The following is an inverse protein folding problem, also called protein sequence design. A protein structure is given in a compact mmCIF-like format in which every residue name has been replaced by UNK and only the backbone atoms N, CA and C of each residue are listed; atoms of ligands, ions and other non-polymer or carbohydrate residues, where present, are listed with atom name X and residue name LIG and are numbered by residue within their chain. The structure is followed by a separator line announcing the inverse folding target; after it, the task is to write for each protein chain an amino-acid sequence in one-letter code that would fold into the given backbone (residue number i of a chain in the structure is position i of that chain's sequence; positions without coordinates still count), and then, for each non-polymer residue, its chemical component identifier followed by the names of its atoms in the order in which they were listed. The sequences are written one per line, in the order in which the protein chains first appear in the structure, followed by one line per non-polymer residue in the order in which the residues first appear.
data_IF_626723888868
#
_entry.id   IF_626723888868
#
_cell.length_a   1.000
_cell.length_b   1.000
_cell.length_c   1.000
_cell.angle_alpha   90.00
_cell.angle_beta   90.00
_cell.angle_gamma   90.00
#
_symmetry.space_group_name_H-M   'P 1'
#
loop_
_entity.id
_entity.type
_entity.pdbx_description
1 polymer ?
#
# COMPACT_ATOMS: atom_id res chain seq x y z
N UNK A 1 -13.27 -11.40 11.60
CA UNK A 1 -12.97 -11.61 10.67
C UNK A 1 -12.76 -9.84 9.37
N UNK A 2 -11.63 -9.68 9.95
CA UNK A 2 -10.99 -8.52 9.31
C UNK A 2 -11.07 -8.24 7.64
N UNK A 3 -11.96 -7.57 7.44
CA UNK A 3 -12.23 -7.11 5.66
C UNK A 3 -10.70 -6.78 5.12
N UNK A 4 -10.25 -8.04 4.19
CA UNK A 4 -9.02 -7.46 3.47
C UNK A 4 -9.28 -6.46 2.76
N UNK A 5 -8.55 -5.40 3.08
CA UNK A 5 -8.46 -4.15 2.30
C UNK A 5 -7.45 -4.63 1.25
N UNK A 6 -7.73 -5.25 -0.02
CA UNK A 6 -6.70 -5.49 -0.86
C UNK A 6 -6.15 -4.69 -1.81
N UNK A 7 -6.45 -3.52 -1.62
CA UNK A 7 -5.47 -2.50 -2.53
C UNK A 7 -6.17 -1.16 -1.33
N UNK A 8 -4.40 0.09 -1.50
CA UNK A 8 -4.32 1.23 -1.11
C UNK A 8 -3.90 2.13 -1.95
N UNK A 9 -3.82 3.42 -1.72
CA UNK A 9 -3.59 4.43 -2.51
C UNK A 9 -2.65 5.62 -1.68
N UNK A 10 -1.17 5.72 -2.04
CA UNK A 10 -0.57 6.85 -1.16
C UNK A 10 0.18 7.74 -2.42
N UNK A 11 0.44 8.87 -1.69
CA UNK A 11 1.52 9.86 -2.52
C UNK A 11 3.07 8.98 -2.81
N UNK A 12 3.44 9.05 -3.89
CA UNK A 12 4.87 8.19 -3.73
C UNK A 12 5.08 8.73 -5.02
N UNK A 13 6.27 8.33 -5.56
CA UNK A 13 7.37 8.13 -7.17
C UNK A 13 7.49 7.05 -7.54
N UNK A 14 7.32 6.70 -8.50
CA UNK A 14 8.19 5.52 -9.50
C UNK A 14 9.49 6.24 -9.97
N UNK A 15 10.42 5.06 -9.63
CA UNK A 15 11.54 5.30 -9.69
C UNK A 15 11.81 4.80 -11.48
N UNK A 16 11.01 4.39 -12.32
CA UNK A 16 11.26 3.77 -13.47
C UNK A 16 10.69 5.39 -14.40
N UNK A 17 9.34 5.66 -14.23
CA UNK A 17 9.05 6.53 -14.82
C UNK A 17 9.24 8.30 -14.12
N UNK A 18 9.84 7.92 -13.54
CA UNK A 18 9.53 9.48 -12.91
C UNK A 18 8.07 10.05 -12.20
N UNK A 19 7.16 9.22 -12.16
CA UNK A 19 5.65 9.63 -12.00
C UNK A 19 5.80 10.27 -10.50
N UNK A 20 5.13 11.09 -10.68
CA UNK A 20 4.84 11.29 -9.13
C UNK A 20 3.40 11.45 -8.39
N UNK A 21 2.71 11.01 -8.04
CA UNK A 21 1.09 10.98 -7.74
C UNK A 21 0.52 9.78 -6.46
N UNK A 22 -0.64 9.73 -6.54
CA UNK A 22 -1.25 8.31 -6.04
C UNK A 22 -0.84 7.22 -6.39
N UNK A 23 -0.18 6.53 -6.03
CA UNK A 23 0.15 4.63 -6.52
C UNK A 23 -0.74 3.64 -5.40
N UNK A 24 -0.96 2.69 -6.34
CA UNK A 24 -1.58 1.34 -5.51
C UNK A 24 -0.81 0.55 -4.95
N UNK A 25 -1.28 0.51 -4.05
CA UNK A 25 -0.41 -0.49 -3.33
C UNK A 25 -1.55 -1.81 -2.83
N UNK A 26 -1.02 -3.35 -3.30
CA UNK A 26 -1.41 -4.44 -2.70
C UNK A 26 -0.94 -5.24 -1.65
N UNK A 27 -1.93 -5.92 -0.26
CA UNK A 27 -1.09 -6.83 0.61
C UNK A 27 -0.16 -8.32 -0.52
N UNK A 28 0.67 -8.66 -0.72
CA UNK A 28 1.38 -9.51 -1.05
C UNK A 28 0.49 -11.07 -0.49
N UNK A 29 0.59 -12.27 -1.11
CA UNK A 29 -0.49 -13.40 -0.73
C UNK A 29 0.49 -14.05 0.11
N UNK A 30 1.80 -13.77 0.23
CA UNK A 30 2.53 -14.76 1.26
C UNK A 30 3.73 -13.81 2.20
N UNK A 31 2.89 -13.01 2.70
CA UNK A 31 3.08 -11.59 3.77
C UNK A 31 1.80 -12.33 4.72
N UNK A 32 2.34 -11.96 6.12
CA UNK A 32 1.74 -11.98 7.39
C UNK A 32 1.42 -10.70 8.08
N UNK A 33 0.15 -9.68 7.56
CA UNK A 33 0.09 -8.40 8.30
C UNK A 33 -0.83 -8.40 9.58
N UNK A 34 -0.72 -9.04 10.33
CA UNK A 34 -1.04 -9.31 11.81
C UNK A 34 -0.38 -9.10 12.79
N UNK A 35 0.89 -9.21 12.74
CA UNK A 35 1.90 -8.95 13.44
C UNK A 35 2.04 -7.58 14.09
N UNK A 36 1.47 -7.14 15.30
CA UNK A 36 1.27 -5.74 16.27
C UNK A 36 2.99 -5.44 16.46
N UNK A 37 4.39 -6.16 16.23
CA UNK A 37 5.46 -5.78 16.84
C UNK A 37 6.38 -4.97 15.28
N UNK A 38 5.98 -5.47 14.15
CA UNK A 38 6.43 -5.14 13.05
C UNK A 38 6.84 -3.84 12.88
N UNK A 39 7.94 -3.37 12.35
CA UNK A 39 8.40 -2.46 12.01
C UNK A 39 7.68 -1.59 10.69
N UNK A 40 7.31 -2.59 9.84
CA UNK A 40 7.06 -2.42 8.49
C UNK A 40 6.18 -3.23 7.79
N UNK A 41 5.36 -3.43 6.68
CA UNK A 41 5.32 -4.43 6.07
C UNK A 41 5.83 -3.98 4.19
N UNK A 42 5.55 -5.33 3.70
CA UNK A 42 5.96 -5.09 2.29
C UNK A 42 4.77 -5.00 1.42
N UNK A 43 4.64 -4.21 0.79
CA UNK A 43 3.34 -4.37 -0.20
C UNK A 43 3.67 -4.30 -1.64
N UNK A 44 2.80 -4.77 -2.80
CA UNK A 44 3.62 -4.58 -4.01
C UNK A 44 2.82 -2.96 -4.37
N UNK A 45 3.52 -2.18 -4.83
CA UNK A 45 3.27 -1.11 -5.29
C UNK A 45 3.40 -0.90 -7.36
N UNK A 46 1.94 -0.76 -7.71
CA UNK A 46 1.72 -0.71 -8.89
C UNK A 46 1.91 0.96 -9.38
N UNK A 47 2.47 1.51 -10.07
CA UNK A 47 2.88 2.42 -11.14
C UNK A 47 1.44 3.02 -12.20
N UNK A 48 0.46 3.46 -11.96
CA UNK A 48 -0.41 3.89 -12.57
C UNK A 48 0.02 4.50 -14.09
N UNK A 49 1.42 5.10 -14.34
CA UNK A 49 1.47 5.60 -15.43
C UNK A 49 2.53 4.54 -16.29
N UNK A 50 3.15 4.02 -15.89
CA UNK A 50 3.83 2.88 -16.87
C UNK A 50 3.45 1.31 -16.41
N UNK A 51 2.22 1.31 -15.57
CA UNK A 51 2.18 -0.13 -15.17
C UNK A 51 3.88 -1.15 -13.99
N UNK A 52 4.60 -0.15 -14.03
CA UNK A 52 5.71 -0.85 -12.65
C UNK A 52 5.21 -1.43 -12.26
N UNK A 53 5.48 -2.82 -11.60
CA UNK A 53 5.51 -3.17 -10.38
C UNK A 53 6.68 -3.40 -9.23
N UNK A 54 6.79 -3.06 -7.97
CA UNK A 54 7.82 -3.50 -7.11
C UNK A 54 7.26 -3.58 -6.03
N UNK A 55 8.12 -4.14 -5.34
CA UNK A 55 7.57 -4.62 -4.08
C UNK A 55 8.47 -3.57 -2.92
N UNK A 56 7.21 -2.61 -1.91
CA UNK A 56 8.07 -1.77 -1.18
C UNK A 56 7.80 -2.19 -0.07
N UNK A 57 8.89 -2.06 1.30
CA UNK A 57 8.54 -1.97 2.43
C UNK A 57 7.93 -0.74 2.74
N UNK A 58 6.95 -0.72 3.22
CA UNK A 58 6.10 0.86 4.17
C UNK A 58 6.07 0.30 5.64
N UNK A 59 6.58 1.27 5.99
CA UNK A 59 6.93 1.64 7.60
C UNK A 59 5.37 1.72 8.35
N UNK A 60 5.32 0.92 9.40
CA UNK A 60 4.01 0.75 10.03
C UNK A 60 3.13 1.71 10.38
N UNK A 61 3.81 3.28 10.58
CA UNK A 61 3.09 4.21 10.90
C UNK A 61 2.21 4.89 9.16
N UNK A 62 2.86 4.55 8.58
CA UNK A 62 2.34 5.16 6.55
C UNK A 62 1.49 4.25 6.72
N UNK A 63 1.67 2.54 6.62
CA UNK A 63 0.29 1.88 6.68
C UNK A 63 -0.84 2.01 7.68
N UNK A 64 -0.77 2.27 8.59
CA UNK A 64 -1.65 2.50 9.48
C UNK A 64 -2.58 4.08 8.78
N UNK A 65 -2.19 4.71 8.28
CA UNK A 65 -2.45 6.31 7.57
C UNK A 65 -3.20 5.22 6.24
N UNK A 66 -2.67 4.92 5.73
CA UNK A 66 -3.31 3.99 4.34
C UNK A 66 -4.45 3.12 4.74
N UNK A 67 -4.31 2.43 5.67
CA UNK A 67 -5.67 1.57 6.45
C UNK A 67 -6.64 2.70 6.89
N UNK A 68 -6.79 3.69 7.40
CA UNK A 68 -7.66 4.71 7.76
C UNK A 68 -8.21 5.28 6.71
N UNK A 69 -7.19 5.90 5.72
CA UNK A 69 -7.92 6.74 4.86
C UNK A 69 -8.28 5.50 3.97
N UNK A 70 -8.33 4.10 3.55
CA UNK A 70 -9.07 3.18 2.75
C UNK A 70 -10.17 3.05 3.23
N UNK A 71 -10.48 2.70 4.86
CA UNK A 71 -11.91 2.57 5.77
C UNK A 71 -12.44 3.91 5.33
N UNK A 72 -12.18 4.93 5.53
CA UNK A 72 -12.78 6.01 5.42
C UNK A 72 -13.39 6.34 3.80
N UNK A 73 -12.55 5.89 2.71
CA UNK A 73 -13.16 6.21 1.27
C UNK A 73 -14.60 5.03 0.98
N UNK A 74 -14.25 3.94 2.03
CA UNK A 74 -15.45 3.24 2.20
C UNK A 74 -16.90 3.41 2.57
N UNK A 75 -17.01 4.87 3.44
CA UNK A 75 -18.52 4.92 4.10
C UNK A 75 -18.82 6.18 3.27
N UNK A 76 -18.51 6.39 2.18
CA UNK A 76 -19.86 7.30 1.09
C UNK A 76 -20.60 6.63 0.58
#
# INVERSE_FOLDING_TARGET
MAEKLERYQSWSSCEECGFQGLVEFAHRDDEIYDDPDSLGVMLDATCPACDHQSAVLVVSDEYQAMLRMARSARKD
#
